data_IF_122192107580
#
_entry.id   IF_122192107580
#
_cell.length_a   1.000
_cell.length_b   1.000
_cell.length_c   1.000
_cell.angle_alpha   90.00
_cell.angle_beta   90.00
_cell.angle_gamma   90.00
#
_symmetry.space_group_name_H-M   'P 1'
#
loop_
_entity.id
_entity.type
_entity.pdbx_description
1 polymer ?
#
# COMPACT_ATOMS: atom_id res chain seq x y z
N UNK A 1 -22.13 23.64 -7.20
CA UNK A 1 -21.53 24.20 -6.89
C UNK A 1 -21.04 23.32 -5.48
N UNK A 2 -20.04 22.91 -5.05
CA UNK A 2 -19.91 22.95 -3.57
C UNK A 2 -19.36 23.96 -2.71
N UNK A 3 -20.19 23.64 -1.45
CA UNK A 3 -19.90 24.77 -0.88
C UNK A 3 -18.72 24.64 -0.01
N UNK A 4 -18.00 25.48 -0.31
CA UNK A 4 -16.54 26.04 0.51
C UNK A 4 -16.70 25.62 1.91
N UNK A 5 -15.82 24.53 2.64
CA UNK A 5 -15.73 24.40 4.26
C UNK A 5 -15.21 25.91 4.77
N UNK A 6 -16.09 25.78 5.83
CA UNK A 6 -16.00 26.60 6.59
C UNK A 6 -14.38 27.03 7.43
N UNK A 7 -13.85 28.12 7.35
CA UNK A 7 -12.40 28.06 8.20
C UNK A 7 -12.33 27.72 9.45
N UNK A 8 -11.91 26.42 9.35
CA UNK A 8 -11.44 25.76 10.94
C UNK A 8 -12.20 24.73 10.86
N UNK A 9 -12.78 24.25 9.97
CA UNK A 9 -13.32 22.86 9.84
C UNK A 9 -12.51 22.10 8.69
N UNK A 10 -11.77 20.65 9.57
CA UNK A 10 -11.44 20.00 8.49
C UNK A 10 -11.81 19.17 7.56
N UNK A 11 -10.88 19.19 6.68
CA UNK A 11 -11.58 18.77 5.24
C UNK A 11 -11.85 17.21 5.50
N UNK A 12 -13.05 16.67 5.06
CA UNK A 12 -13.59 15.40 5.78
C UNK A 12 -12.60 14.30 5.36
N UNK A 13 -11.23 14.96 4.67
CA UNK A 13 -10.31 14.10 4.07
C UNK A 13 -9.16 13.90 5.87
N UNK A 14 -9.63 14.77 7.04
CA UNK A 14 -8.91 14.81 8.40
C UNK A 14 -9.61 14.43 9.43
N UNK A 15 -10.49 14.14 8.97
CA UNK A 15 -11.82 13.37 10.18
C UNK A 15 -11.58 11.72 10.46
N UNK A 16 -10.50 11.39 10.89
CA UNK A 16 -10.44 10.00 11.41
C UNK A 16 -11.54 9.51 12.43
N UNK A 17 -10.89 10.33 14.15
CA UNK A 17 -12.33 10.14 14.74
C UNK A 17 -12.42 11.45 15.30
N UNK A 18 -13.86 11.48 16.36
CA UNK A 18 -14.12 12.74 17.24
C UNK A 18 -13.89 12.43 18.54
N UNK A 19 -13.51 13.29 19.33
CA UNK A 19 -13.14 13.20 20.62
C UNK A 19 -14.52 11.93 21.52
N UNK A 20 -15.76 12.27 21.27
CA UNK A 20 -16.61 11.84 21.86
C UNK A 20 -16.33 10.06 20.91
N UNK A 21 -16.47 9.85 19.96
CA UNK A 21 -16.50 8.40 19.51
C UNK A 21 -15.13 7.84 20.08
N UNK A 22 -14.36 8.52 20.13
CA UNK A 22 -13.15 7.90 20.79
C UNK A 22 -13.08 7.56 22.19
N UNK A 23 -13.72 8.23 23.37
CA UNK A 23 -14.35 8.07 24.37
C UNK A 23 -15.63 7.11 24.33
N UNK A 24 -16.22 6.77 23.77
CA UNK A 24 -17.19 5.69 23.40
C UNK A 24 -16.78 4.28 23.31
N UNK A 25 -15.55 4.60 22.16
CA UNK A 25 -14.69 3.38 22.21
C UNK A 25 -13.73 2.79 23.37
N UNK A 26 -13.02 4.01 24.21
CA UNK A 26 -12.58 3.63 24.94
C UNK A 26 -13.32 3.08 26.40
N UNK A 27 -14.76 3.13 26.54
CA UNK A 27 -15.99 2.57 26.82
C UNK A 27 -16.18 1.04 26.76
N UNK A 28 -15.73 0.86 25.53
CA UNK A 28 -16.34 -0.85 25.04
C UNK A 28 -17.13 -0.71 24.32
N UNK A 29 -17.49 0.04 23.74
CA UNK A 29 -18.89 0.31 22.25
C UNK A 29 -17.82 -0.29 21.38
N UNK A 30 -18.31 -1.53 21.49
CA UNK A 30 -18.35 -2.22 20.27
C UNK A 30 -18.68 -1.96 18.64
N UNK A 31 -18.07 -1.84 17.64
CA UNK A 31 -18.44 -1.09 16.43
C UNK A 31 -18.90 0.14 16.43
N UNK A 32 -18.37 0.71 17.00
CA UNK A 32 -18.52 2.39 16.90
C UNK A 32 -17.82 3.42 15.57
N UNK A 33 -18.22 3.11 14.62
CA UNK A 33 -17.93 4.15 13.36
C UNK A 33 -17.88 5.76 13.33
N UNK A 34 -16.88 6.56 13.31
CA UNK A 34 -16.99 7.68 12.91
C UNK A 34 -17.29 8.22 11.85
N UNK A 35 -18.53 7.91 11.48
CA UNK A 35 -18.89 7.94 10.09
C UNK A 35 -19.13 9.99 9.85
N UNK A 36 -18.22 10.64 8.70
CA UNK A 36 -18.48 11.77 8.72
C UNK A 36 -19.67 12.21 7.48
N UNK A 37 -20.32 12.98 7.47
CA UNK A 37 -21.06 13.70 6.44
C UNK A 37 -20.26 14.83 5.72
N UNK A 38 -20.31 14.62 4.51
CA UNK A 38 -19.72 15.53 3.56
C UNK A 38 -20.15 17.24 4.12
N UNK A 39 -21.43 16.84 4.80
CA UNK A 39 -22.37 18.31 4.66
C UNK A 39 -22.54 18.66 6.19
N UNK A 40 -21.91 17.95 6.66
CA UNK A 40 -21.94 18.13 8.33
C UNK A 40 -20.51 18.20 8.58
N UNK A 41 -20.07 19.21 10.27
CA UNK A 41 -18.88 19.25 10.45
C UNK A 41 -19.15 18.65 11.90
N UNK A 42 -20.05 17.36 11.83
CA UNK A 42 -20.49 16.45 12.93
C UNK A 42 -20.19 15.33 12.41
N UNK A 43 -20.24 13.78 13.05
CA UNK A 43 -20.04 12.35 12.65
C UNK A 43 -21.26 12.35 13.03
N UNK A 44 -21.96 11.43 12.64
CA UNK A 44 -23.51 10.93 12.77
C UNK A 44 -23.42 10.63 14.07
N UNK A 45 -22.64 9.95 15.10
CA UNK A 45 -23.20 9.54 16.39
C UNK A 45 -23.26 10.98 16.82
N UNK A 46 -22.28 12.32 16.89
CA UNK A 46 -22.14 13.33 17.78
C UNK A 46 -23.76 13.98 17.10
N UNK A 47 -24.45 13.89 16.21
CA UNK A 47 -25.04 14.08 15.65
C UNK A 47 -26.40 14.06 15.92
N UNK A 48 -26.82 12.85 16.09
CA UNK A 48 -27.89 11.46 17.12
C UNK A 48 -27.93 12.09 18.35
N UNK A 49 -26.83 12.35 18.84
CA UNK A 49 -26.68 12.73 20.44
C UNK A 49 -27.12 14.35 20.50
N UNK A 50 -27.09 15.41 19.42
CA UNK A 50 -26.55 16.77 19.53
C UNK A 50 -25.68 16.76 20.45
N UNK A 51 -24.69 16.80 20.39
CA UNK A 51 -23.53 16.31 21.36
C UNK A 51 -22.54 17.66 19.88
N UNK A 52 -21.52 18.31 21.24
CA UNK A 52 -20.51 18.88 20.27
C UNK A 52 -19.61 17.85 19.72
N UNK A 53 -18.98 18.18 18.44
CA UNK A 53 -18.37 17.13 17.64
C UNK A 53 -16.76 18.08 17.74
N UNK A 54 -15.44 17.61 18.61
CA UNK A 54 -14.12 17.70 18.05
C UNK A 54 -13.73 17.18 17.14
N UNK A 55 -13.41 16.93 15.72
CA UNK A 55 -12.61 16.21 15.22
C UNK A 55 -11.17 16.05 15.70
N UNK A 56 -10.77 15.02 15.96
CA UNK A 56 -9.13 14.61 16.31
C UNK A 56 -8.38 14.58 14.99
N UNK A 57 -7.70 16.01 14.68
CA UNK A 57 -6.72 15.33 13.72
C UNK A 57 -5.83 14.56 13.48
N UNK A 58 -5.62 13.96 12.14
CA UNK A 58 -5.14 12.30 11.70
C UNK A 58 -3.79 12.51 12.28
N UNK A 59 -3.04 13.04 12.75
CA UNK A 59 -1.51 13.15 13.03
C UNK A 59 -1.57 12.74 14.65
N UNK A 60 -2.72 13.06 15.08
CA UNK A 60 -3.04 12.75 16.46
C UNK A 60 -3.30 10.73 16.57
N UNK A 61 -3.55 10.27 16.13
CA UNK A 61 -4.04 8.68 16.03
C UNK A 61 -3.22 7.94 17.14
N UNK A 62 -2.11 8.04 16.76
CA UNK A 62 -1.24 7.16 17.80
C UNK A 62 -1.08 7.62 19.29
N UNK A 63 -0.93 8.75 19.46
CA UNK A 63 -1.28 9.40 20.76
C UNK A 63 -2.26 9.05 21.61
N UNK A 64 -3.00 9.46 20.58
CA UNK A 64 -4.80 8.92 21.41
C UNK A 64 -5.03 7.47 21.35
N UNK A 65 -4.55 6.57 20.65
CA UNK A 65 -4.65 5.18 20.61
C UNK A 65 -3.77 5.10 22.26
N UNK A 66 -2.52 5.60 22.27
CA UNK A 66 -1.81 5.47 23.78
C UNK A 66 -2.61 5.87 25.04
N UNK A 67 -3.32 7.36 24.89
CA UNK A 67 -4.23 7.69 25.56
C UNK A 67 -5.45 6.82 26.20
N UNK A 68 -5.76 6.52 25.18
CA UNK A 68 -7.18 5.67 25.17
C UNK A 68 -6.55 4.52 26.08
N UNK A 69 -6.07 3.46 25.56
CA UNK A 69 -5.07 2.20 26.02
C UNK A 69 -4.99 2.44 27.63
N UNK A 70 -4.12 3.80 27.94
CA UNK A 70 -3.14 4.32 29.41
C UNK A 70 -4.76 4.85 30.29
N UNK A 71 -6.26 4.85 29.07
CA UNK A 71 -7.19 5.19 30.17
C UNK A 71 -8.21 3.90 30.55
N UNK A 72 -7.74 2.73 29.98
CA UNK A 72 -8.81 1.51 29.66
C UNK A 72 -7.64 0.63 30.64
N UNK A 73 -6.43 0.68 31.01
CA UNK A 73 -5.66 0.02 31.78
C UNK A 73 -6.25 -0.45 33.03
N UNK A 74 -6.20 -1.44 33.66
CA UNK A 74 -6.28 -1.99 35.24
C UNK A 74 -5.09 -2.87 35.43
N UNK A 75 -4.54 -1.94 36.76
CA UNK A 75 -5.15 -0.60 37.73
C UNK A 75 -4.89 0.25 36.91
N UNK A 76 -5.87 1.24 36.89
CA UNK A 76 -5.81 2.82 36.19
C UNK A 76 -4.68 3.61 36.79
N UNK A 77 -3.69 3.70 36.02
CA UNK A 77 -2.37 4.43 36.24
C UNK A 77 -2.60 6.43 35.92
N UNK A 78 -2.94 6.73 37.09
CA UNK A 78 -2.97 8.62 36.43
C UNK A 78 -1.83 8.95 36.25
N UNK A 79 -0.51 8.56 36.42
CA UNK A 79 0.58 8.90 36.02
C UNK A 79 1.00 8.85 34.36
N UNK A 80 0.56 7.73 33.96
CA UNK A 80 0.83 7.09 32.56
C UNK A 80 -0.60 7.69 31.81
N UNK A 81 -1.67 8.07 32.52
CA UNK A 81 -2.62 9.08 31.77
C UNK A 81 -1.90 10.57 31.42
N UNK A 82 -1.51 11.14 32.41
CA UNK A 82 -1.01 12.58 32.22
C UNK A 82 0.57 12.23 31.05
N UNK A 83 1.12 11.30 31.29
CA UNK A 83 1.97 11.47 30.36
C UNK A 83 1.70 11.44 28.82
N UNK A 84 0.77 10.35 28.59
CA UNK A 84 0.29 10.54 27.52
C UNK A 84 -0.42 11.49 27.06
N UNK A 85 -0.81 12.39 27.64
CA UNK A 85 -2.08 13.72 27.49
C UNK A 85 -1.00 14.78 27.25
N UNK A 86 0.12 14.87 28.27
CA UNK A 86 1.29 15.40 27.48
C UNK A 86 2.30 15.53 26.21
N UNK A 87 2.25 14.66 26.13
CA UNK A 87 2.93 13.57 24.91
C UNK A 87 1.44 13.84 23.07
N UNK A 88 0.37 13.75 23.55
CA UNK A 88 -0.45 14.07 23.03
C UNK A 88 -0.72 15.34 22.14
N UNK A 89 -0.87 16.35 23.19
CA UNK A 89 -0.96 17.50 23.46
C UNK A 89 0.89 18.24 22.48
N UNK A 90 2.09 18.10 22.95
CA UNK A 90 3.04 18.09 22.54
C UNK A 90 2.80 17.69 21.05
N UNK A 91 2.38 16.86 20.63
CA UNK A 91 2.56 15.97 19.11
C UNK A 91 1.07 17.28 18.22
N UNK A 92 0.46 17.73 19.16
CA UNK A 92 -0.48 18.55 18.87
C UNK A 92 0.25 20.12 18.33
N UNK A 93 0.64 20.23 19.28
CA UNK A 93 1.21 22.19 19.03
C UNK A 93 2.78 21.94 18.19
N UNK A 94 3.66 21.00 17.98
CA UNK A 94 4.27 21.02 17.12
C UNK A 94 4.01 20.76 15.62
N UNK A 95 2.29 20.10 15.24
CA UNK A 95 1.58 19.50 14.13
C UNK A 95 1.12 21.31 13.85
N UNK A 96 0.55 21.20 14.74
CA UNK A 96 0.15 22.89 15.02
C UNK A 96 1.11 23.92 14.37
N UNK A 97 2.38 23.99 14.79
CA UNK A 97 3.71 24.93 14.38
C UNK A 97 4.10 24.86 12.86
N UNK A 98 3.89 23.04 12.74
CA UNK A 98 4.73 22.94 11.10
C UNK A 98 3.74 22.69 10.03
N UNK A 99 2.47 22.93 10.20
CA UNK A 99 1.33 23.24 9.93
C UNK A 99 1.60 24.38 8.59
N UNK A 100 2.05 24.61 7.41
CA UNK A 100 2.26 25.79 5.93
C UNK A 100 0.67 26.71 6.86
N UNK A 101 1.58 27.91 6.81
CA UNK A 101 0.69 29.14 6.64
C UNK A 101 0.21 29.38 4.95
N UNK A 102 -1.08 28.97 5.07
CA UNK A 102 -1.94 28.87 3.62
C UNK A 102 -2.10 30.04 3.43
N UNK A 103 -1.57 30.85 2.39
CA UNK A 103 -2.02 32.78 1.85
C UNK A 103 -3.65 32.51 1.27
N UNK A 104 -4.10 31.34 0.50
CA UNK A 104 -5.21 31.28 0.34
C UNK A 104 -5.68 29.66 0.56
N UNK A 105 -7.07 29.49 0.06
CA UNK A 105 -7.77 28.06 -0.17
C UNK A 105 -7.37 27.58 -1.03
N UNK A 106 -6.53 27.98 -2.23
CA UNK A 106 -6.06 26.82 -3.57
C UNK A 106 -4.36 26.06 -3.09
N UNK A 107 -3.93 27.02 -2.23
CA UNK A 107 -2.29 26.70 -1.96
C UNK A 107 -2.70 25.72 -0.65
N UNK A 108 -4.10 25.58 0.03
CA UNK A 108 -3.83 25.01 1.14
C UNK A 108 -4.57 23.27 0.57
N UNK A 109 -5.56 23.44 -0.67
CA UNK A 109 -6.27 22.63 -1.87
C UNK A 109 -5.12 22.07 -2.32
N UNK A 110 -4.00 22.55 -2.85
CA UNK A 110 -2.60 22.05 -3.36
C UNK A 110 -1.85 21.46 -2.52
N UNK A 111 -1.68 21.63 -1.81
CA UNK A 111 -0.70 20.76 -0.07
C UNK A 111 -1.60 20.03 0.51
N UNK A 112 -3.08 19.46 0.05
CA UNK A 112 -3.50 18.54 0.43
C UNK A 112 -3.63 17.94 -0.60
N UNK A 113 -3.76 17.89 -1.69
CA UNK A 113 -3.66 17.16 -3.13
C UNK A 113 -1.93 16.43 -3.15
N UNK A 114 -0.99 17.16 -2.49
CA UNK A 114 0.53 16.88 -2.68
C UNK A 114 0.39 15.30 -1.75
N UNK A 115 -0.30 15.83 -0.15
CA UNK A 115 -0.26 14.83 0.68
C UNK A 115 -1.19 13.74 0.31
N UNK A 116 -2.11 13.71 -0.26
CA UNK A 116 -3.01 12.41 -0.58
C UNK A 116 -2.01 11.73 -1.82
N UNK A 117 -0.96 12.30 -2.59
CA UNK A 117 -0.53 11.44 -3.33
C UNK A 117 0.72 10.85 -2.79
N UNK A 118 1.61 11.45 -1.62
CA UNK A 118 2.15 11.11 -0.70
C UNK A 118 1.67 9.77 -0.03
N UNK A 119 0.67 9.94 0.50
CA UNK A 119 0.07 9.00 1.47
C UNK A 119 -0.04 7.25 0.24
N UNK A 120 -0.35 7.59 -1.18
CA UNK A 120 -0.88 7.04 -1.92
C UNK A 120 0.44 6.11 -2.31
N UNK A 121 1.25 6.80 -2.71
CA UNK A 121 2.54 6.55 -3.36
C UNK A 121 3.25 5.35 -1.93
N UNK A 122 2.66 5.95 -0.70
CA UNK A 122 3.45 5.30 0.19
C UNK A 122 2.64 3.49 0.75
N UNK A 123 1.54 3.78 0.19
CA UNK A 123 0.44 2.22 0.28
C UNK A 123 0.93 1.79 -0.74
N UNK A 124 1.06 2.73 -1.93
CA UNK A 124 1.71 1.56 -3.32
C UNK A 124 2.76 0.62 -2.98
N UNK A 125 3.70 1.99 -2.18
CA UNK A 125 5.20 1.19 -2.24
C UNK A 125 5.13 -0.20 -0.66
N UNK A 126 4.18 -0.26 -0.09
CA UNK A 126 4.07 -1.33 0.64
C UNK A 126 3.24 -2.50 0.33
N UNK A 127 2.37 -2.29 -0.59
CA UNK A 127 1.84 -3.75 -1.71
C UNK A 127 3.25 -4.08 -2.18
N UNK A 128 4.02 -3.30 -2.82
CA UNK A 128 5.62 -3.62 -4.12
C UNK A 128 5.80 -4.71 -2.90
N UNK A 129 6.26 -4.11 -1.54
CA UNK A 129 7.44 -4.66 -0.84
C UNK A 129 6.44 -6.02 -0.04
N UNK A 130 4.90 -5.91 -0.06
CA UNK A 130 4.61 -7.04 0.09
C UNK A 130 3.92 -8.56 -0.80
N UNK A 131 4.25 -7.56 -1.95
CA UNK A 131 4.21 -8.93 -3.46
C UNK A 131 5.57 -9.73 -3.70
N UNK A 132 6.60 -8.99 -3.13
CA UNK A 132 8.04 -9.31 -3.23
C UNK A 132 8.39 -10.57 -2.02
N UNK A 133 7.88 -10.12 -1.10
CA UNK A 133 7.95 -11.06 0.32
C UNK A 133 7.01 -12.28 -0.18
N UNK A 134 6.20 -12.41 -1.33
CA UNK A 134 5.66 -13.59 -1.25
C UNK A 134 6.05 -14.31 -2.68
N UNK A 135 6.08 -13.10 -3.85
CA UNK A 135 7.37 -13.86 -5.01
C UNK A 135 8.73 -14.29 -3.87
N UNK A 136 9.10 -14.34 -3.28
CA UNK A 136 10.40 -14.47 -2.61
C UNK A 136 10.07 -15.89 -1.71
N UNK A 137 9.06 -16.15 -1.57
CA UNK A 137 8.50 -17.46 -0.37
C UNK A 137 7.97 -18.36 -1.71
N UNK A 138 7.26 -18.32 -2.64
CA UNK A 138 6.96 -18.80 -4.06
C UNK A 138 7.80 -19.26 -4.39
N UNK A 139 9.48 -18.63 -4.72
CA UNK A 139 10.41 -19.42 -5.87
C UNK A 139 11.28 -19.97 -4.48
N UNK A 140 11.05 -19.33 -3.06
CA UNK A 140 11.88 -20.73 -2.55
C UNK A 140 11.07 -21.85 -2.34
N UNK A 141 9.71 -22.39 -2.80
CA UNK A 141 9.84 -23.65 -2.97
C UNK A 141 9.59 -24.36 -3.96
N UNK A 142 9.81 -23.39 -5.36
CA UNK A 142 10.09 -24.46 -6.60
C UNK A 142 11.25 -25.12 -6.59
N UNK A 143 12.08 -24.88 -6.09
CA UNK A 143 13.08 -25.77 -6.07
C UNK A 143 12.64 -27.38 -5.57
N UNK A 144 11.88 -27.70 -4.32
CA UNK A 144 11.55 -28.62 -3.38
C UNK A 144 10.03 -28.96 -4.65
N UNK A 145 9.39 -28.60 -5.27
CA UNK A 145 8.31 -28.97 -6.29
C UNK A 145 9.28 -29.37 -7.80
N UNK A 146 9.98 -28.73 -7.73
CA UNK A 146 10.58 -29.11 -8.99
C UNK A 146 11.51 -30.97 -8.59
N UNK A 147 12.34 -30.87 -7.28
CA UNK A 147 12.79 -32.23 -7.47
C UNK A 147 11.40 -32.84 -7.27
N UNK A 148 10.18 -32.61 -6.56
CA UNK A 148 9.23 -33.67 -6.54
C UNK A 148 9.13 -34.53 -7.82
N UNK A 149 8.80 -33.34 -8.52
CA UNK A 149 8.18 -33.74 -10.29
C UNK A 149 9.48 -34.27 -10.80
N UNK A 150 10.74 -33.90 -10.52
CA UNK A 150 11.95 -34.89 -11.33
C UNK A 150 11.87 -36.33 -10.72
N UNK A 151 11.97 -36.20 -9.70
CA UNK A 151 11.63 -37.58 -8.84
C UNK A 151 10.23 -38.61 -9.13
N UNK A 152 9.51 -37.63 -9.42
CA UNK A 152 8.19 -38.90 -10.31
C UNK A 152 8.15 -39.32 -11.54
N UNK A 153 8.69 -38.39 -12.43
CA UNK A 153 9.43 -38.76 -13.90
C UNK A 153 10.62 -39.85 -13.42
N UNK A 154 11.56 -39.74 -12.91
CA UNK A 154 12.34 -40.75 -12.52
C UNK A 154 11.91 -42.25 -12.12
N UNK A 155 11.10 -41.97 -11.78
CA UNK A 155 10.30 -43.21 -11.17
C UNK A 155 8.69 -44.02 -12.35
N UNK A 156 8.66 -43.37 -13.21
CA UNK A 156 8.31 -44.23 -14.54
C UNK A 156 8.81 -45.43 -15.08
N UNK A 157 7.97 -46.73 -15.38
CA UNK A 157 8.71 -47.56 -15.82
C UNK A 157 8.63 -47.32 -17.02
N UNK A 158 10.04 -47.78 -17.62
CA UNK A 158 10.17 -47.91 -19.26
C UNK A 158 9.28 -48.73 -19.86
N UNK A 159 7.92 -48.32 -19.75
CA UNK A 159 7.51 -49.03 -21.17
C UNK A 159 7.64 -48.84 -22.45
N UNK A 160 8.04 -50.04 -23.00
CA UNK A 160 9.42 -49.50 -24.46
C UNK A 160 8.60 -48.90 -25.57
N UNK A 161 9.22 -48.05 -26.01
CA UNK A 161 9.05 -47.53 -27.43
C UNK A 161 9.56 -48.36 -28.21
N UNK A 162 9.28 -49.55 -28.18
CA UNK A 162 10.05 -50.73 -29.18
C UNK A 162 8.67 -50.89 -29.73
N UNK A 163 8.21 -50.14 -31.01
CA UNK A 163 7.64 -50.56 -32.36
C UNK A 163 8.27 -49.21 -33.75
N UNK A 164 8.74 -50.38 -34.59
CA UNK A 164 9.50 -50.59 -35.77
C UNK A 164 10.39 -49.42 -36.18
N UNK A 165 11.60 -50.01 -36.30
CA UNK A 165 12.30 -49.30 -37.31
C UNK A 165 12.59 -50.68 -38.69
N UNK A 166 11.99 -50.34 -39.91
CA UNK A 166 12.46 -51.12 -40.69
C UNK A 166 13.77 -51.04 -41.21
N UNK A 167 14.10 -52.35 -41.41
CA UNK A 167 15.45 -52.34 -41.78
C UNK A 167 15.38 -52.16 -43.39
N UNK A 168 16.18 -51.65 -43.58
CA UNK A 168 16.19 -50.53 -45.07
C UNK A 168 17.94 -51.04 -45.33
N UNK A 169 18.09 -52.72 -45.37
CA UNK A 169 19.30 -53.05 -46.44
C UNK A 169 19.22 -52.23 -48.05
N UNK A 170 20.16 -51.72 -48.27
CA UNK A 170 20.09 -51.51 -49.89
C UNK A 170 20.21 -50.43 -50.70
N UNK A 171 20.99 -49.54 -51.02
CA UNK A 171 20.83 -48.89 -52.35
C UNK A 171 21.86 -47.59 -52.46
N UNK A 172 23.16 -48.00 -52.44
CA UNK A 172 23.99 -47.01 -53.16
C UNK A 172 23.36 -45.98 -53.88
N UNK A 173 23.08 -44.74 -53.93
CA UNK A 173 23.80 -44.01 -55.20
C UNK A 173 23.86 -42.39 -54.63
N UNK A 174 25.10 -41.94 -55.92
CA UNK A 174 25.94 -40.80 -55.57
C UNK A 174 25.52 -39.67 -56.20
N UNK A 175 25.36 -38.43 -55.73
CA UNK A 175 24.73 -36.52 -55.91
C UNK A 175 24.42 -36.27 -54.72
N UNK A 176 24.81 -35.35 -54.61
CA UNK A 176 25.94 -34.04 -55.03
C UNK A 176 25.29 -32.37 -54.81
N UNK A 177 25.94 -31.74 -54.58
CA UNK A 177 26.05 -30.59 -54.98
C UNK A 177 25.28 -29.29 -53.89
N UNK A 178 25.70 -28.25 -53.39
CA UNK A 178 25.07 -26.54 -53.18
C UNK A 178 24.65 -27.18 -51.06
N UNK A 179 25.60 -26.43 -50.79
CA UNK A 179 25.84 -24.81 -50.94
C UNK A 179 24.52 -24.11 -50.04
N UNK A 180 24.65 -23.09 -49.43
CA UNK A 180 24.25 -22.69 -48.60
C UNK A 180 24.67 -21.86 -47.06
N UNK A 181 25.40 -20.59 -47.06
CA UNK A 181 26.26 -20.12 -46.12
C UNK A 181 24.76 -19.13 -45.31
N UNK A 182 24.40 -19.36 -44.26
CA UNK A 182 23.25 -18.02 -43.68
C UNK A 182 24.15 -17.70 -42.69
N UNK A 183 24.55 -16.61 -42.57
CA UNK A 183 25.64 -15.57 -41.62
C UNK A 183 24.37 -14.95 -40.45
N UNK A 184 24.01 -15.32 -39.60
CA UNK A 184 23.14 -14.20 -38.89
C UNK A 184 23.29 -13.21 -38.70
N UNK A 185 22.62 -12.04 -38.92
CA UNK A 185 22.97 -10.65 -38.30
C UNK A 185 22.45 -10.45 -37.13
N UNK A 186 23.38 -9.80 -36.22
CA UNK A 186 23.06 -9.61 -35.58
C UNK A 186 22.57 -8.14 -34.86
N UNK A 187 21.46 -7.59 -34.23
CA UNK A 187 21.66 -6.94 -32.94
C UNK A 187 21.71 -5.37 -33.18
N UNK A 188 20.76 -4.75 -33.25
CA UNK A 188 21.19 -2.87 -33.25
C UNK A 188 19.76 -2.35 -32.65
N UNK A 189 19.38 -2.87 -31.89
CA UNK A 189 18.63 -2.08 -30.96
C UNK A 189 19.12 -0.25 -30.12
N UNK A 190 19.17 0.50 -30.56
CA UNK A 190 19.77 1.77 -29.93
C UNK A 190 18.71 3.32 -29.69
N UNK A 191 18.18 2.47 -27.95
CA UNK A 191 17.40 3.61 -27.89
C UNK A 191 18.02 5.27 -27.40
N UNK A 192 18.00 6.16 -27.93
CA UNK A 192 18.03 7.58 -28.01
C UNK A 192 16.86 7.74 -26.84
N UNK A 193 17.14 8.04 -25.74
CA UNK A 193 16.47 9.37 -24.75
C UNK A 193 16.93 11.09 -25.13
N UNK A 194 16.36 11.40 -25.70
CA UNK A 194 16.40 13.13 -25.54
C UNK A 194 16.18 13.38 -24.29
N UNK A 195 17.49 14.28 -24.09
CA UNK A 195 17.47 15.31 -22.85
C UNK A 195 17.24 16.79 -23.49
N UNK A 196 15.70 17.33 -22.43
CA UNK A 196 15.47 18.30 -22.99
C UNK A 196 15.50 19.23 -21.70
N UNK A 197 16.79 20.29 -22.31
CA UNK A 197 16.81 20.98 -21.40
C UNK A 197 16.10 22.07 -20.51
N UNK A 198 16.62 22.97 -19.71
CA UNK A 198 15.34 24.02 -18.97
C UNK A 198 15.73 25.80 -19.82
N UNK A 199 14.95 26.05 -19.53
CA UNK A 199 14.76 27.67 -19.35
C UNK A 199 13.65 28.81 -20.35
N UNK A 200 13.05 28.99 -20.00
CA UNK A 200 12.93 31.17 -20.06
C UNK A 200 11.58 30.84 -18.95
#
# INVERSE_FOLDING_TARGET
MPIPTPAGALSGAFHVLCLHCLQAKARGIKDHDCVWSPASSKCEYCTAQHSTCVPLPWFLDEEYRVLAATKAADPWDPVAVEAAATEANRVALVAAQSVPKFRSAAERDSYEELHATCAALEAGLAQIRSSLRRLRTEQGSMPAILGEVVAAVGRLPAVAVAATVPDRAGGRKKGGGGGGEGKGDGDGFGAQYGAEEDGV
#
